data_IF_168508271078
#
_entry.id   IF_168508271078
#
_cell.length_a   1.000
_cell.length_b   1.000
_cell.length_c   1.000
_cell.angle_alpha   90.00
_cell.angle_beta   90.00
_cell.angle_gamma   90.00
#
_symmetry.space_group_name_H-M   'P 1'
#
loop_
_entity.id
_entity.type
_entity.pdbx_description
1 polymer ?
#
# COMPACT_ATOMS: atom_id res chain seq x y z
N UNK A 1 5.39 20.03 -31.39
CA UNK A 1 5.07 18.79 -30.53
C UNK A 1 3.83 18.45 -30.29
N UNK A 2 2.84 17.90 -31.06
CA UNK A 2 1.24 17.88 -31.03
C UNK A 2 0.87 17.77 -29.87
N UNK A 3 -0.03 18.35 -29.42
CA UNK A 3 -0.87 17.57 -28.34
C UNK A 3 -2.11 16.33 -28.14
N UNK A 4 -2.00 15.42 -27.36
CA UNK A 4 -2.32 14.35 -27.48
C UNK A 4 -4.13 14.76 -27.16
N UNK A 5 -4.73 14.77 -28.27
CA UNK A 5 -6.27 15.31 -28.58
C UNK A 5 -6.68 13.44 -28.77
N UNK A 6 -7.04 12.57 -27.25
CA UNK A 6 -8.28 11.93 -27.41
C UNK A 6 -8.69 11.19 -28.36
N UNK A 7 -7.88 9.73 -27.98
CA UNK A 7 -9.11 8.55 -28.23
C UNK A 7 -8.01 7.33 -27.95
N UNK A 8 -8.61 6.54 -27.04
CA UNK A 8 -8.09 5.26 -26.65
C UNK A 8 -6.88 4.27 -26.59
N UNK A 9 -6.32 4.19 -25.34
CA UNK A 9 -5.06 3.46 -25.23
C UNK A 9 -5.47 1.96 -25.51
N UNK A 10 -4.46 1.77 -26.49
CA UNK A 10 -4.61 -0.03 -27.01
C UNK A 10 -4.24 -1.20 -25.43
N UNK A 11 -4.59 -2.23 -25.76
CA UNK A 11 -4.93 -3.42 -24.90
C UNK A 11 -3.25 -3.81 -24.00
N UNK A 12 -2.32 -3.40 -24.87
CA UNK A 12 -1.32 -3.79 -24.65
C UNK A 12 -0.66 -2.52 -23.94
N UNK A 13 -0.79 -1.21 -23.76
CA UNK A 13 -0.34 0.01 -23.23
C UNK A 13 -0.96 -0.27 -22.23
N UNK A 14 -2.70 -0.22 -22.24
CA UNK A 14 -3.32 -0.82 -20.84
C UNK A 14 -3.05 -1.48 -19.45
N UNK A 15 -2.37 -2.88 -20.65
CA UNK A 15 -1.59 -4.15 -19.98
C UNK A 15 -0.26 -3.43 -19.49
N UNK A 16 0.51 -2.92 -20.15
CA UNK A 16 2.21 -2.45 -20.07
C UNK A 16 1.94 -1.54 -18.54
N UNK A 17 0.83 -0.72 -19.02
CA UNK A 17 1.18 0.31 -17.88
C UNK A 17 0.02 -0.28 -16.30
N UNK A 18 -0.57 -1.68 -16.39
CA UNK A 18 -1.31 -2.31 -15.52
C UNK A 18 -0.19 -2.80 -14.91
N UNK A 19 0.84 -3.71 -15.14
CA UNK A 19 1.74 -4.45 -15.03
C UNK A 19 2.42 -3.53 -14.59
N UNK A 20 3.21 -1.83 -14.58
CA UNK A 20 4.02 -0.92 -14.38
C UNK A 20 3.64 -0.42 -13.00
N UNK A 21 2.61 -1.17 -12.40
CA UNK A 21 2.58 -0.56 -10.89
C UNK A 21 3.49 -0.78 -10.16
N UNK A 22 4.16 -2.09 -9.62
CA UNK A 22 5.31 -2.17 -9.05
C UNK A 22 6.30 -1.23 -9.84
N UNK A 23 6.71 -1.01 -10.95
CA UNK A 23 7.73 0.20 -11.19
C UNK A 23 7.41 1.45 -11.01
N UNK A 24 6.34 2.06 -10.80
CA UNK A 24 5.91 3.46 -10.51
C UNK A 24 6.61 3.94 -8.95
N UNK A 25 7.16 3.10 -8.07
CA UNK A 25 7.44 3.73 -7.14
C UNK A 25 8.61 4.12 -7.15
N UNK A 26 9.37 3.97 -8.75
CA UNK A 26 10.66 4.09 -9.19
C UNK A 26 10.40 5.51 -10.05
N UNK A 27 9.11 6.17 -10.64
CA UNK A 27 8.87 7.22 -11.00
C UNK A 27 8.93 8.50 -10.51
N UNK A 28 10.44 9.09 -11.03
CA UNK A 28 10.49 10.22 -11.03
C UNK A 28 8.76 11.23 -10.66
N UNK A 29 8.48 11.57 -9.21
CA UNK A 29 7.12 12.31 -8.92
C UNK A 29 5.95 11.62 -8.22
N UNK A 30 6.24 9.76 -8.37
CA UNK A 30 5.43 9.12 -7.60
C UNK A 30 4.84 9.79 -5.95
N UNK A 31 5.90 10.32 -5.43
CA UNK A 31 5.12 10.90 -3.77
C UNK A 31 4.31 11.83 -4.35
N UNK A 32 4.49 12.89 -5.47
CA UNK A 32 3.75 13.94 -5.91
C UNK A 32 2.23 13.15 -5.91
N UNK A 33 2.38 12.59 -6.81
CA UNK A 33 0.79 11.46 -7.25
C UNK A 33 0.54 11.21 -6.30
N UNK A 34 0.99 10.41 -5.35
CA UNK A 34 0.56 9.41 -3.90
C UNK A 34 -0.47 10.46 -3.26
N UNK A 35 0.34 11.96 -3.56
CA UNK A 35 0.17 12.83 -2.14
C UNK A 35 -0.92 13.85 -3.40
N UNK A 36 -0.94 13.63 -4.20
CA UNK A 36 -2.11 14.30 -4.52
C UNK A 36 -3.36 13.27 -4.57
N UNK A 37 -3.30 12.30 -4.86
CA UNK A 37 -4.44 11.07 -5.05
C UNK A 37 -4.98 10.88 -3.73
N UNK A 38 -4.12 11.16 -2.43
CA UNK A 38 -4.18 11.30 -1.41
C UNK A 38 -5.53 12.12 -0.82
N UNK A 39 -5.12 13.82 -0.95
CA UNK A 39 -6.08 14.67 -1.20
C UNK A 39 -7.21 14.60 -1.63
N UNK A 40 -7.32 13.30 -2.85
CA UNK A 40 -8.79 13.09 -3.29
C UNK A 40 -9.65 12.46 -2.38
N UNK A 41 -8.81 10.92 -2.20
CA UNK A 41 -9.04 10.05 -1.56
C UNK A 41 -9.42 10.87 -0.24
N UNK A 42 -8.89 11.73 0.52
CA UNK A 42 -9.33 12.31 1.99
C UNK A 42 -10.46 12.62 1.92
N UNK A 43 -10.80 13.50 0.90
CA UNK A 43 -11.82 14.12 1.00
C UNK A 43 -13.27 13.03 0.65
N UNK A 44 -13.32 12.02 -0.57
CA UNK A 44 -14.60 11.25 -0.75
C UNK A 44 -14.59 9.73 0.03
N UNK A 45 -13.44 9.64 -0.09
CA UNK A 45 -13.31 7.67 0.22
C UNK A 45 -12.57 7.11 1.66
N UNK A 46 -11.78 8.36 2.73
CA UNK A 46 -11.25 7.91 3.34
C UNK A 46 -12.45 8.16 4.78
N UNK A 47 -13.25 6.87 4.90
CA UNK A 47 -14.25 6.19 5.70
C UNK A 47 -13.34 6.01 7.00
N UNK A 48 -14.19 6.25 8.06
CA UNK A 48 -13.79 5.49 9.51
C UNK A 48 -13.43 4.06 9.52
N UNK A 49 -12.50 3.22 9.80
CA UNK A 49 -11.72 2.01 9.22
C UNK A 49 -11.07 1.67 10.69
N UNK A 50 -11.76 0.15 10.87
CA UNK A 50 -10.72 -0.56 12.08
C UNK A 50 -9.47 -1.28 11.71
N UNK A 51 -8.91 -1.60 12.34
CA UNK A 51 -7.93 -2.35 12.29
C UNK A 51 -7.92 -3.74 11.52
N UNK A 52 -9.41 -4.48 12.08
CA UNK A 52 -9.71 -5.78 11.76
C UNK A 52 -10.24 -5.44 10.13
N UNK A 53 -10.68 -4.43 9.39
CA UNK A 53 -11.41 -4.22 8.47
C UNK A 53 -10.22 -4.13 7.33
N UNK A 54 -9.11 -2.83 8.07
CA UNK A 54 -8.21 -2.89 7.07
C UNK A 54 -7.11 -3.82 6.75
N UNK A 55 -6.80 -5.02 7.99
CA UNK A 55 -6.29 -6.36 7.60
C UNK A 55 -7.02 -7.14 6.96
N UNK A 56 -8.30 -7.13 6.74
CA UNK A 56 -9.42 -8.03 5.87
C UNK A 56 -9.01 -7.43 4.53
N UNK A 57 -9.06 -6.05 4.58
CA UNK A 57 -8.81 -5.16 2.78
C UNK A 57 -7.02 -5.48 2.20
N UNK A 58 -6.64 -5.62 2.95
CA UNK A 58 -5.11 -6.06 2.90
C UNK A 58 -4.98 -7.30 2.83
N UNK A 59 -5.85 -8.13 3.24
CA UNK A 59 -5.88 -9.74 2.65
C UNK A 59 -4.55 -10.74 3.82
N UNK A 60 -4.34 -9.82 4.74
CA UNK A 60 -3.13 -10.16 5.76
C UNK A 60 -3.87 -10.49 7.06
N UNK A 61 -3.46 -11.82 7.73
CA UNK A 61 -3.90 -12.31 9.00
C UNK A 61 -2.75 -12.64 9.97
N UNK A 62 -3.31 -12.67 11.13
CA UNK A 62 -2.54 -13.25 12.03
C UNK A 62 -2.48 -11.67 12.78
N UNK A 63 -1.43 -12.34 14.53
CA UNK A 63 -1.60 -11.63 15.71
C UNK A 63 -0.68 -10.25 15.24
N UNK A 64 0.36 -9.95 14.16
CA UNK A 64 1.16 -9.19 14.22
C UNK A 64 0.76 -8.39 12.71
N UNK A 65 -0.59 -8.74 12.25
CA UNK A 65 -1.03 -7.89 11.30
C UNK A 65 -2.06 -6.71 11.88
N UNK A 66 -2.59 -6.84 13.12
CA UNK A 66 -3.51 -5.71 13.25
C UNK A 66 -2.33 -4.42 14.16
N UNK A 67 -1.38 -5.47 14.71
CA UNK A 67 0.03 -4.40 14.76
C UNK A 67 0.49 -4.22 13.80
N UNK A 68 0.76 -3.83 12.84
CA UNK A 68 1.05 -3.33 11.35
C UNK A 68 0.17 -2.84 10.91
N UNK A 69 -0.91 -2.91 10.89
CA UNK A 69 -2.26 -2.22 10.69
C UNK A 69 -2.11 -0.39 11.65
N UNK A 70 -1.68 -0.82 12.52
CA UNK A 70 -2.05 0.33 13.52
C UNK A 70 -1.96 1.54 13.07
N UNK A 71 -0.59 1.28 12.58
CA UNK A 71 0.36 2.53 12.34
C UNK A 71 -0.40 3.83 10.84
N UNK A 72 -1.32 2.90 10.31
CA UNK A 72 -1.99 3.24 9.36
C UNK A 72 -3.22 4.31 9.10
N UNK A 73 -3.36 3.98 10.63
CA UNK A 73 -5.09 4.84 10.86
C UNK A 73 -4.78 5.79 12.43
N UNK A 74 -5.12 7.03 11.74
CA UNK A 74 -5.14 8.17 12.79
C UNK A 74 -6.20 7.71 13.89
N UNK A 75 -5.09 8.24 15.00
CA UNK A 75 -5.73 8.48 16.34
C UNK A 75 -7.00 9.47 16.62
N UNK A 76 -7.14 10.28 15.76
CA UNK A 76 -7.50 11.99 15.69
C UNK A 76 -9.18 11.44 14.81
N UNK A 77 -9.34 10.56 14.08
CA UNK A 77 -10.72 10.33 13.13
C UNK A 77 -10.55 8.88 13.09
N UNK A 78 -10.16 8.16 13.04
CA UNK A 78 -10.10 6.78 12.64
C UNK A 78 -9.91 6.48 11.34
N UNK A 79 -9.68 7.28 10.74
CA UNK A 79 -9.40 7.27 9.17
C UNK A 79 -7.65 6.96 8.76
N UNK A 80 -7.39 6.22 7.78
CA UNK A 80 -6.40 5.74 6.90
C UNK A 80 -5.49 7.59 6.80
N UNK A 81 -4.14 6.50 7.24
CA UNK A 81 -3.48 8.26 6.75
C UNK A 81 -2.67 8.17 5.56
N UNK A 82 -1.51 8.45 5.21
CA UNK A 82 -1.06 8.55 3.73
C UNK A 82 -0.03 7.34 4.03
N UNK A 83 0.20 6.96 4.68
CA UNK A 83 1.08 5.53 4.79
C UNK A 83 -0.25 4.23 4.47
N UNK A 84 -0.97 4.02 5.21
CA UNK A 84 -2.02 3.80 5.12
C UNK A 84 -2.50 3.51 3.83
N UNK A 85 -2.84 4.76 3.21
CA UNK A 85 -2.80 4.86 1.66
C UNK A 85 -1.75 4.11 0.59
N UNK A 86 -0.89 4.82 1.09
CA UNK A 86 0.54 4.36 0.48
C UNK A 86 1.00 3.24 0.02
N UNK A 87 -0.03 2.20 1.30
CA UNK A 87 0.24 0.66 1.30
C UNK A 87 -0.60 0.03 0.76
N UNK A 88 -1.66 0.66 0.50
CA UNK A 88 -2.63 -0.06 -0.35
C UNK A 88 -2.43 0.44 -1.86
N UNK A 89 -1.54 1.24 -1.85
CA UNK A 89 -1.93 1.16 -3.67
C UNK A 89 -0.30 0.34 -4.05
N UNK A 90 0.88 0.10 -3.11
CA UNK A 90 2.05 0.13 -3.38
C UNK A 90 2.12 -1.77 -3.19
N UNK A 91 0.94 -2.16 -2.49
CA UNK A 91 0.54 -3.77 -2.50
C UNK A 91 1.37 -3.57 -1.53
N UNK A 92 0.63 -4.24 -0.12
CA UNK A 92 1.19 -4.52 1.26
C UNK A 92 2.46 -5.90 0.95
N UNK A 93 3.58 -5.09 1.53
CA UNK A 93 4.41 -6.32 1.80
C UNK A 93 4.24 -7.08 2.88
N UNK A 94 3.39 -7.97 2.88
CA UNK A 94 2.99 -8.90 4.28
C UNK A 94 4.40 -9.08 5.13
N UNK A 95 4.37 -8.84 6.40
CA UNK A 95 5.08 -9.33 7.31
C UNK A 95 5.84 -10.44 7.61
N UNK A 96 5.37 -11.27 6.57
CA UNK A 96 5.76 -12.79 6.25
C UNK A 96 7.57 -12.12 5.45
N UNK A 97 7.78 -11.74 4.89
CA UNK A 97 8.78 -11.34 4.26
C UNK A 97 10.01 -10.88 5.10
N UNK A 98 9.62 -10.58 6.49
CA UNK A 98 10.82 -10.61 7.30
C UNK A 98 10.87 -11.72 7.58
N UNK A 99 12.51 -12.07 7.44
CA UNK A 99 13.15 -13.24 7.18
C UNK A 99 12.79 -13.81 8.43
N UNK A 100 12.41 -15.34 9.01
CA UNK A 100 12.45 -15.82 9.90
C UNK A 100 13.65 -16.32 10.67
N UNK A 101 13.14 -15.82 11.80
CA UNK A 101 13.70 -15.48 13.04
C UNK A 101 14.16 -16.31 13.25
N UNK A 102 15.44 -17.30 12.67
CA UNK A 102 15.98 -18.52 12.72
C UNK A 102 15.95 -18.84 14.23
N UNK A 103 15.50 -20.36 14.68
CA UNK A 103 15.08 -20.68 15.81
C UNK A 103 16.79 -20.78 16.13
N UNK A 104 16.49 -20.42 17.88
CA UNK A 104 17.35 -20.36 18.11
C UNK A 104 18.75 -21.23 18.29
N UNK A 105 19.56 -21.37 17.54
CA UNK A 105 20.51 -22.85 17.21
C UNK A 105 20.18 -23.41 18.34
N UNK A 106 20.22 -24.60 18.52
CA UNK A 106 19.93 -25.59 19.98
C UNK A 106 20.96 -26.05 20.24
N UNK A 107 22.10 -25.30 20.06
CA UNK A 107 23.95 -25.71 20.69
C UNK A 107 24.40 -23.96 21.17
N UNK A 108 23.13 -23.43 21.54
CA UNK A 108 24.21 -22.05 22.22
C UNK A 108 23.24 -22.14 23.33
N UNK A 109 23.64 -23.14 24.24
CA UNK A 109 23.75 -23.48 25.90
C UNK A 109 24.81 -24.39 25.82
N UNK A 110 26.11 -24.04 26.02
CA UNK A 110 27.17 -24.75 26.70
C UNK A 110 27.35 -23.59 27.92
#
# INVERSE_FOLDING_TARGET
MESLANGKMYFEEFCAAAISIASLQAVEGWEQIVSTAFEYFEQEENRVTSEEELCQEMGISGGRALLYVKDFIRNSDGKLNLLGFRTLIGRPNPPDMWPEEKPPDPESNT
#
